data_IF_913412570991
#
_entry.id   IF_913412570991
#
_cell.length_a   1.000
_cell.length_b   1.000
_cell.length_c   1.000
_cell.angle_alpha   90.00
_cell.angle_beta   90.00
_cell.angle_gamma   90.00
#
_symmetry.space_group_name_H-M   'P 1'
#
loop_
_entity.id
_entity.type
_entity.pdbx_description
1 polymer ?
#
# COMPACT_ATOMS: atom_id res chain seq x y z
N UNK A 1 12.19 15.74 -18.23
CA UNK A 1 13.39 15.11 -17.35
C UNK A 1 12.64 14.61 -15.85
N UNK A 2 12.08 13.27 -16.09
CA UNK A 2 11.80 12.23 -14.85
C UNK A 2 12.11 11.22 -15.45
N UNK A 3 13.49 10.89 -15.07
CA UNK A 3 14.89 9.44 -15.30
C UNK A 3 14.61 9.15 -13.92
N UNK A 4 13.35 9.62 -13.25
CA UNK A 4 13.69 9.38 -11.31
C UNK A 4 12.90 8.03 -10.86
N UNK A 5 13.67 6.75 -10.97
CA UNK A 5 13.14 5.81 -10.44
C UNK A 5 12.33 6.02 -9.17
N UNK A 6 12.89 7.12 -8.44
CA UNK A 6 12.08 7.47 -6.92
C UNK A 6 10.59 8.11 -7.15
N UNK A 7 10.07 8.53 -8.25
CA UNK A 7 8.78 9.13 -8.94
C UNK A 7 7.77 8.08 -8.94
N UNK A 8 8.35 7.12 -10.27
CA UNK A 8 7.93 5.70 -10.06
C UNK A 8 7.33 5.28 -8.79
N UNK A 9 8.35 4.83 -7.63
CA UNK A 9 7.86 4.43 -6.48
C UNK A 9 6.90 4.73 -5.52
N UNK A 10 7.24 6.46 -5.95
CA UNK A 10 5.43 7.17 -5.21
C UNK A 10 4.62 6.63 -5.84
N UNK A 11 4.04 6.81 -6.87
CA UNK A 11 3.27 6.36 -8.02
C UNK A 11 2.61 4.98 -7.85
N UNK A 12 3.61 4.30 -7.94
CA UNK A 12 2.95 2.37 -7.20
C UNK A 12 2.83 2.83 -6.00
N UNK A 13 3.09 3.33 -5.10
CA UNK A 13 2.91 3.22 -3.47
C UNK A 13 1.11 3.92 -3.13
N UNK A 14 0.70 4.87 -3.83
CA UNK A 14 -0.28 5.29 -3.71
C UNK A 14 -1.90 4.69 -4.73
N UNK A 15 -1.03 3.99 -5.89
CA UNK A 15 -1.97 2.82 -6.58
C UNK A 15 -1.52 1.94 -5.76
N UNK A 16 -1.60 0.96 -4.91
CA UNK A 16 -1.15 0.30 -4.13
C UNK A 16 -2.55 0.19 -3.46
N UNK A 17 -1.95 1.07 -2.39
CA UNK A 17 -3.00 1.86 -1.42
C UNK A 17 -4.18 2.17 -2.20
N UNK A 18 -4.69 2.48 -2.75
CA UNK A 18 -6.09 2.69 -3.30
C UNK A 18 -6.39 1.88 -3.58
N UNK A 19 -5.65 0.88 -4.54
CA UNK A 19 -6.58 -0.35 -4.83
C UNK A 19 -6.60 -1.71 -3.91
N UNK A 20 -5.93 -1.31 -2.73
CA UNK A 20 -6.20 -1.76 -1.56
C UNK A 20 -7.26 -1.15 -1.02
N UNK A 21 -7.52 -0.46 -0.91
CA UNK A 21 -8.75 0.91 -0.09
C UNK A 21 -10.31 0.33 -0.84
N UNK A 22 -9.79 0.30 -2.58
CA UNK A 22 -11.15 0.01 -2.84
C UNK A 22 -11.48 -1.60 -3.06
N UNK A 23 -10.25 -2.36 -2.68
CA UNK A 23 -10.84 -3.96 -2.35
C UNK A 23 -11.70 -4.44 -1.73
N UNK A 24 -12.27 -3.25 -0.52
CA UNK A 24 -12.69 -3.48 0.68
C UNK A 24 -14.14 -3.19 0.33
N UNK A 25 -14.14 -2.47 -0.59
CA UNK A 25 -15.42 -1.41 -0.94
C UNK A 25 -16.32 -2.21 -1.80
N UNK A 26 -16.21 -3.42 -2.75
CA UNK A 26 -16.22 -3.55 -3.65
C UNK A 26 -18.02 -4.64 -3.27
N UNK A 27 -17.71 -5.57 -2.82
CA UNK A 27 -18.95 -5.78 -2.23
C UNK A 27 -19.15 -6.70 -1.09
N UNK A 28 -20.49 -5.74 -0.48
CA UNK A 28 -20.70 -6.63 1.04
C UNK A 28 -21.31 -8.23 1.41
N UNK A 29 -21.80 -8.68 0.58
CA UNK A 29 -21.54 -10.16 0.35
C UNK A 29 -21.37 -10.64 -0.98
N UNK A 30 -20.11 -11.34 -1.69
CA UNK A 30 -19.28 -11.17 -2.38
C UNK A 30 -19.37 -12.92 -2.46
N UNK A 31 -20.17 -13.33 -3.88
CA UNK A 31 -20.42 -14.71 -4.92
C UNK A 31 -18.65 -15.41 -4.35
N UNK A 32 -19.12 -16.56 -5.05
CA UNK A 32 -17.24 -17.14 -4.98
C UNK A 32 -16.93 -16.64 -6.00
N UNK A 33 -17.18 -16.37 -7.45
CA UNK A 33 -16.29 -15.25 -8.06
C UNK A 33 -15.96 -13.97 -7.89
N UNK A 34 -16.67 -13.37 -7.26
CA UNK A 34 -16.49 -11.85 -6.39
C UNK A 34 -14.88 -12.27 -5.70
N UNK A 35 -15.48 -13.28 -4.82
CA UNK A 35 -14.16 -13.48 -4.00
C UNK A 35 -12.83 -13.94 -4.50
N UNK A 36 -12.84 -14.42 -5.97
CA UNK A 36 -11.58 -14.75 -6.56
C UNK A 36 -11.00 -13.28 -6.94
N UNK A 37 -11.82 -12.39 -7.94
CA UNK A 37 -11.64 -11.03 -7.94
C UNK A 37 -10.79 -9.92 -7.08
N UNK A 38 -11.92 -10.20 -5.87
CA UNK A 38 -10.96 -9.48 -4.96
C UNK A 38 -9.80 -9.67 -4.12
N UNK A 39 -9.50 -10.77 -4.31
CA UNK A 39 -8.03 -11.55 -4.24
C UNK A 39 -7.21 -11.15 -5.33
N UNK A 40 -7.53 -11.05 -6.70
CA UNK A 40 -6.41 -10.89 -7.41
C UNK A 40 -6.35 -9.24 -7.55
N UNK A 41 -7.45 -8.42 -7.12
CA UNK A 41 -6.83 -6.97 -6.38
C UNK A 41 -6.01 -6.89 -5.61
N UNK A 42 -6.51 -7.33 -4.30
CA UNK A 42 -5.80 -7.49 -3.28
C UNK A 42 -4.08 -7.82 -3.31
N UNK A 43 -4.02 -8.86 -4.32
CA UNK A 43 -2.99 -9.47 -4.75
C UNK A 43 -1.90 -8.61 -5.41
N UNK A 44 -2.62 -7.72 -6.59
CA UNK A 44 -1.79 -6.94 -7.31
C UNK A 44 -1.75 -5.33 -6.40
N UNK A 45 -2.76 -5.35 -5.70
CA UNK A 45 -2.17 -4.06 -5.03
C UNK A 45 -1.10 -4.62 -3.97
N UNK A 46 -0.76 -5.63 -3.26
CA UNK A 46 0.57 -5.98 -2.62
C UNK A 46 1.75 -5.91 -3.61
N UNK A 47 1.41 -6.56 -4.89
CA UNK A 47 2.58 -6.50 -5.75
C UNK A 47 2.70 -5.11 -6.10
N UNK A 48 2.28 -4.22 -6.65
CA UNK A 48 2.15 -2.58 -6.25
C UNK A 48 3.28 -2.10 -5.44
N UNK A 49 2.61 -2.27 -4.07
CA UNK A 49 3.65 -1.77 -2.95
C UNK A 49 4.91 -2.34 -3.25
N UNK A 50 4.75 -3.75 -2.79
CA UNK A 50 6.32 -3.82 -3.13
C UNK A 50 7.41 -3.54 -4.63
N UNK A 51 6.69 -3.52 -5.68
CA UNK A 51 7.58 -2.78 -6.76
C UNK A 51 7.64 -1.36 -6.17
N UNK A 52 6.99 -0.66 -5.64
CA UNK A 52 7.32 0.69 -4.79
C UNK A 52 8.42 0.44 -3.87
N UNK A 53 9.04 -0.23 -3.18
CA UNK A 53 9.62 -0.49 -2.16
C UNK A 53 10.99 -0.50 -2.95
N UNK A 54 10.77 -1.18 -4.47
CA UNK A 54 11.81 -1.73 -4.97
C UNK A 54 12.82 -0.43 -5.50
N UNK A 55 11.54 0.16 -6.15
CA UNK A 55 12.46 1.27 -7.20
C UNK A 55 12.47 2.23 -6.20
N UNK A 56 12.28 2.39 -5.24
CA UNK A 56 12.64 3.50 -4.12
C UNK A 56 14.08 3.14 -3.63
N UNK A 57 14.76 1.85 -3.27
CA UNK A 57 15.96 1.26 -2.75
C UNK A 57 16.76 1.47 -3.99
N UNK A 58 16.27 1.26 -5.39
CA UNK A 58 17.45 1.55 -6.51
C UNK A 58 17.10 3.01 -6.76
N UNK A 59 15.90 4.20 -6.52
CA UNK A 59 16.82 5.55 -6.70
C UNK A 59 17.81 5.53 -5.23
N UNK A 60 17.65 5.16 -4.21
CA UNK A 60 18.47 5.49 -2.98
C UNK A 60 19.71 5.02 -3.62
N UNK A 61 20.23 4.38 -4.43
CA UNK A 61 21.72 3.26 -4.90
C UNK A 61 21.84 4.08 -5.74
N UNK A 62 21.10 5.08 -6.95
CA UNK A 62 21.57 5.45 -7.55
C UNK A 62 21.67 7.00 -7.42
N UNK A 63 21.88 7.13 -6.52
CA UNK A 63 21.63 8.64 -5.30
C UNK A 63 21.46 10.02 -6.24
N UNK A 64 20.10 9.86 -6.30
CA UNK A 64 19.12 10.74 -6.84
C UNK A 64 18.92 11.81 -6.07
N UNK A 65 18.95 12.63 -6.24
CA UNK A 65 18.88 13.99 -5.06
C UNK A 65 17.24 14.68 -5.18
N UNK A 66 16.99 14.66 -3.75
CA UNK A 66 15.75 15.07 -3.79
C UNK A 66 14.94 14.14 -2.39
N UNK A 67 13.77 14.67 -1.59
CA UNK A 67 13.45 14.17 -0.83
C UNK A 67 12.30 12.86 -0.99
N UNK A 68 12.09 12.78 -2.47
CA UNK A 68 10.95 11.81 -3.28
C UNK A 68 11.32 10.16 -3.18
N UNK A 69 13.26 10.13 -3.02
CA UNK A 69 13.59 8.89 -2.36
C UNK A 69 12.96 7.88 -1.32
N UNK A 70 12.68 9.12 -1.01
CA UNK A 70 12.02 8.54 0.46
C UNK A 70 10.66 8.64 0.90
N UNK A 71 10.15 9.46 0.00
CA UNK A 71 8.47 9.50 0.04
C UNK A 71 7.46 8.20 -0.11
N UNK A 72 8.06 7.48 -1.16
CA UNK A 72 7.20 6.62 -1.54
C UNK A 72 7.46 4.98 -0.58
N UNK A 73 8.72 4.79 -0.21
CA UNK A 73 8.88 4.00 1.20
C UNK A 73 8.17 4.69 2.31
N UNK A 74 8.37 5.26 2.94
CA UNK A 74 7.98 6.17 3.78
C UNK A 74 6.21 5.88 3.56
N UNK A 75 5.43 6.26 3.18
CA UNK A 75 4.41 5.49 2.78
C UNK A 75 3.67 4.88 2.93
N UNK A 76 4.94 3.88 2.21
CA UNK A 76 3.80 2.39 2.65
C UNK A 76 4.61 1.82 3.90
N UNK A 77 5.46 2.19 4.62
CA UNK A 77 5.85 1.97 6.31
C UNK A 77 4.66 2.58 7.04
N UNK A 78 4.39 3.60 6.67
CA UNK A 78 3.09 4.68 7.48
C UNK A 78 1.74 3.48 7.29
N UNK A 79 1.69 3.67 6.17
CA UNK A 79 0.50 2.83 5.91
C UNK A 79 -0.13 1.24 6.41
N UNK A 80 1.71 0.50 6.53
CA UNK A 80 1.57 -0.99 6.79
C UNK A 80 1.40 -0.81 9.14
N UNK A 81 1.87 0.40 9.30
CA UNK A 81 2.34 0.77 10.75
C UNK A 81 0.39 1.21 11.21
N UNK A 82 -0.12 1.57 9.97
CA UNK A 82 -1.85 2.41 10.56
C UNK A 82 -2.58 1.05 10.80
N UNK A 83 -2.55 0.04 9.66
CA UNK A 83 -3.12 -1.13 9.77
C UNK A 83 -2.57 -1.90 11.04
N UNK A 84 -1.49 -2.46 11.52
CA UNK A 84 -1.14 -3.18 12.74
C UNK A 84 -1.69 -2.12 13.65
N UNK A 85 -1.91 -0.70 13.83
CA UNK A 85 -2.34 0.06 14.50
C UNK A 85 -3.86 -0.75 14.90
N UNK A 86 -4.61 -0.96 13.96
CA UNK A 86 -5.61 -1.03 14.26
C UNK A 86 -5.90 -2.16 15.35
N UNK A 87 -5.40 -3.67 15.08
CA UNK A 87 -5.87 -4.48 16.13
C UNK A 87 -5.41 -4.30 17.68
N UNK A 88 -4.25 -3.07 17.85
CA UNK A 88 -4.07 -2.84 19.08
C UNK A 88 -4.86 -1.92 19.43
N UNK A 89 -5.09 -1.10 19.01
CA UNK A 89 -6.37 0.18 19.41
C UNK A 89 -8.01 -0.87 19.76
N UNK A 90 -8.07 -1.46 18.87
CA UNK A 90 -9.00 -2.69 19.56
C UNK A 90 -8.90 -3.31 21.02
N UNK A 91 -7.73 -4.29 21.14
CA UNK A 91 -7.13 -4.43 22.10
C UNK A 91 -7.33 -3.28 23.36
N UNK A 92 -6.72 -2.45 22.96
CA UNK A 92 -6.60 -1.32 23.83
C UNK A 92 -7.73 -0.44 24.55
N UNK A 93 -8.35 -0.61 24.01
CA UNK A 93 -9.59 0.42 24.11
C UNK A 93 -11.01 -0.46 23.69
N UNK A 94 -10.97 -1.46 23.62
CA UNK A 94 -11.86 -2.47 23.66
C UNK A 94 -12.74 -2.90 22.78
N UNK A 95 -13.65 -3.64 22.73
CA UNK A 95 -14.77 -3.93 21.76
C UNK A 95 -15.49 -2.90 22.52
N UNK A 96 -15.92 -1.79 21.73
CA UNK A 96 -17.39 -1.62 21.80
C UNK A 96 -18.76 -2.54 21.04
N UNK A 97 -18.64 -3.72 21.94
CA UNK A 97 -19.78 -4.67 22.04
C UNK A 97 -21.54 -3.88 21.35
N UNK A 98 -21.80 -4.10 20.24
CA UNK A 98 -22.92 -3.42 19.83
C UNK A 98 -24.10 -3.12 20.96
#
# INVERSE_FOLDING_TARGET
MFDNKSTWSVIFSILGIMLYIMSYRIFDNPTFSEKIIIAIIICGSLVSMFLSIVYGIIGMKKKERGPFKYIGITIIFLFFVGIALSPIFMGLFGFREP
#
